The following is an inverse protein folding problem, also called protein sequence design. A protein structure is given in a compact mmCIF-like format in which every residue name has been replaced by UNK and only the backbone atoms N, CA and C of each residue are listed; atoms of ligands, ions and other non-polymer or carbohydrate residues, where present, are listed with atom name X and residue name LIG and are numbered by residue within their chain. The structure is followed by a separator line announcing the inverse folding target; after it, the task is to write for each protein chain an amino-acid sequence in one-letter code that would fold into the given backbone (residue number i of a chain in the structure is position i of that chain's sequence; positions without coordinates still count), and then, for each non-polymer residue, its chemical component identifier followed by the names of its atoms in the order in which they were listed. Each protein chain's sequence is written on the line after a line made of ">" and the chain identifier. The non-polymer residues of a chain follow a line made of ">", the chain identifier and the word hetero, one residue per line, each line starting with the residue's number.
data_IF_966344345813
#
_entry.id   IF_966344345813
#
_cell.length_a   1.000
_cell.length_b   1.000
_cell.length_c   1.000
_cell.angle_alpha   90.00
_cell.angle_beta   90.00
_cell.angle_gamma   90.00
#
_symmetry.space_group_name_H-M   'P 1'
#
loop_
_entity.id
_entity.type
_entity.pdbx_description
1 polymer ?
#
# COMPACT_ATOMS: atom_id res chain seq x y z
N UNK A 1 18.82 24.79 -7.38
CA UNK A 1 18.44 23.86 -6.42
C UNK A 1 17.29 23.71 -5.66
N UNK A 2 16.06 24.48 -6.38
CA UNK A 2 14.84 23.77 -5.62
C UNK A 2 14.79 22.14 -6.36
N UNK A 3 14.78 22.22 -7.89
CA UNK A 3 15.05 20.92 -8.63
C UNK A 3 15.49 19.36 -8.09
N UNK A 4 17.28 19.78 -6.93
CA UNK A 4 17.62 18.81 -6.30
C UNK A 4 17.00 18.42 -5.24
N UNK A 5 16.10 19.15 -4.59
CA UNK A 5 15.37 19.25 -3.32
C UNK A 5 14.33 18.46 -3.36
N UNK A 6 13.34 18.61 -4.37
CA UNK A 6 12.15 17.92 -5.01
C UNK A 6 13.03 16.34 -5.33
N UNK A 7 13.72 16.12 -5.78
CA UNK A 7 14.07 14.57 -6.19
C UNK A 7 14.18 13.61 -5.17
N UNK A 8 15.37 14.48 -3.85
CA UNK A 8 14.92 13.56 -2.82
C UNK A 8 14.24 13.58 -2.31
N UNK A 9 12.74 14.50 -2.32
CA UNK A 9 12.09 14.00 -1.24
C UNK A 9 11.12 13.14 -2.03
N UNK A 10 10.94 12.87 -2.96
CA UNK A 10 10.10 12.02 -4.02
C UNK A 10 10.43 10.72 -4.09
N UNK A 11 11.99 10.17 -3.77
CA UNK A 11 12.53 9.19 -3.79
C UNK A 11 12.83 8.73 -2.20
N UNK A 12 12.53 9.63 -1.00
CA UNK A 12 12.32 9.46 0.62
C UNK A 12 10.78 9.01 0.55
N UNK A 13 10.14 9.45 -0.10
CA UNK A 13 8.80 9.34 -0.41
C UNK A 13 8.18 7.75 -0.62
N UNK A 14 8.90 7.63 -1.80
CA UNK A 14 8.79 6.46 -2.31
C UNK A 14 9.24 5.16 -1.54
N UNK A 15 10.76 5.45 -1.00
CA UNK A 15 11.55 4.38 0.04
C UNK A 15 10.00 3.81 1.57
N UNK A 16 9.51 5.18 1.63
CA UNK A 16 8.89 4.97 2.98
C UNK A 16 7.27 4.09 2.65
N UNK A 17 6.45 4.68 1.60
CA UNK A 17 6.18 3.72 0.85
C UNK A 17 6.03 2.24 0.82
N UNK A 18 7.10 1.86 0.33
CA UNK A 18 8.20 0.62 0.22
C UNK A 18 8.07 -0.16 1.71
N UNK A 19 8.62 0.44 2.47
CA UNK A 19 8.75 0.09 3.92
C UNK A 19 7.75 -0.07 4.63
N UNK A 20 6.41 0.99 3.95
CA UNK A 20 4.78 0.60 4.92
C UNK A 20 4.24 -0.72 4.10
N UNK A 21 4.42 -0.86 3.38
CA UNK A 21 3.96 -2.04 3.05
C UNK A 21 4.42 -3.26 2.83
N UNK A 22 5.60 -3.36 3.22
CA UNK A 22 6.48 -4.35 4.40
C UNK A 22 6.10 -4.77 5.24
N UNK A 23 6.09 -3.43 6.11
CA UNK A 23 5.60 -3.47 7.29
C UNK A 23 4.71 -4.73 7.28
N UNK A 24 3.29 -4.14 6.35
CA UNK A 24 2.35 -4.80 6.71
C UNK A 24 2.38 -5.78 6.21
N UNK A 25 3.11 -6.79 5.35
CA UNK A 25 3.04 -7.83 4.49
C UNK A 25 3.35 -8.73 5.97
N UNK A 26 4.79 -8.28 6.63
CA UNK A 26 5.32 -8.44 7.72
C UNK A 26 4.34 -9.47 8.86
N UNK A 27 3.38 -8.38 9.19
CA UNK A 27 2.08 -9.26 9.94
C UNK A 27 1.62 -10.02 9.60
N UNK A 28 1.45 -10.56 8.44
CA UNK A 28 1.03 -11.55 7.96
C UNK A 28 1.71 -13.08 8.23
N UNK A 29 0.85 -14.34 8.72
CA UNK A 29 1.38 -15.16 9.01
C UNK A 29 2.24 -15.94 7.87
N UNK A 30 3.53 -16.30 7.52
CA UNK A 30 4.18 -17.08 7.14
C UNK A 30 4.05 -18.86 6.12
N UNK A 31 2.90 -19.05 6.85
CA UNK A 31 2.18 -20.60 6.55
C UNK A 31 0.82 -20.20 5.71
N UNK A 32 0.60 -18.23 5.32
CA UNK A 32 -0.33 -17.98 4.52
C UNK A 32 0.17 -17.40 3.24
N UNK A 33 -0.57 -18.12 1.90
CA UNK A 33 0.02 -17.63 0.53
C UNK A 33 -1.10 -16.61 0.32
N UNK A 34 -0.55 -15.86 -0.70
CA UNK A 34 -1.54 -14.50 -1.30
C UNK A 34 -1.88 -14.68 -2.69
N UNK A 35 -3.17 -14.73 -3.35
CA UNK A 35 -3.42 -14.87 -4.14
C UNK A 35 -3.66 -13.48 -5.62
N UNK A 36 -2.70 -13.12 -5.86
CA UNK A 36 -2.50 -12.02 -7.18
C UNK A 36 -3.03 -12.50 -8.09
N UNK A 37 -4.35 -12.68 -8.09
CA UNK A 37 -5.74 -12.46 -9.19
C UNK A 37 -5.01 -13.77 -10.22
N UNK A 38 -4.77 -13.26 -11.82
CA UNK A 38 -4.69 -14.45 -12.66
C UNK A 38 -2.66 -14.57 -12.67
N UNK A 39 -1.98 -13.55 -11.46
CA UNK A 39 -0.52 -14.12 -11.53
C UNK A 39 -0.08 -15.19 -10.89
N UNK A 40 -0.85 -15.68 -10.26
CA UNK A 40 -0.38 -16.57 -9.10
C UNK A 40 -0.85 -16.24 -7.74
N UNK A 41 0.00 -17.43 -6.67
CA UNK A 41 -0.10 -17.45 -5.59
C UNK A 41 1.08 -17.06 -4.95
N UNK A 42 1.81 -16.61 -3.87
CA UNK A 42 2.95 -16.20 -3.30
C UNK A 42 3.12 -16.40 -1.96
N UNK A 43 4.27 -16.62 -1.55
CA UNK A 43 4.21 -16.51 0.01
C UNK A 43 4.58 -15.22 0.36
N UNK A 44 4.79 -14.97 1.72
CA UNK A 44 4.48 -13.31 2.19
C UNK A 44 6.41 -12.99 2.28
N UNK A 45 7.22 -13.75 2.30
CA UNK A 45 8.73 -13.90 1.63
C UNK A 45 9.10 -13.71 0.08
N UNK A 46 8.16 -14.08 -0.42
CA UNK A 46 8.57 -13.90 -2.22
C UNK A 46 8.04 -12.21 -2.59
N UNK A 47 6.47 -11.60 -1.64
CA UNK A 47 6.17 -10.55 -1.84
C UNK A 47 6.71 -9.70 -1.80
N UNK A 48 7.44 -9.87 -0.12
CA UNK A 48 8.47 -9.10 0.36
C UNK A 48 9.43 -8.63 -0.77
N UNK A 49 10.39 -9.65 -1.33
CA UNK A 49 11.53 -9.36 -2.32
C UNK A 49 10.57 -8.89 -3.37
N UNK A 50 9.54 -8.88 -4.16
CA UNK A 50 8.89 -8.40 -5.26
C UNK A 50 8.62 -7.20 -4.98
N UNK A 51 8.39 -6.35 -4.26
CA UNK A 51 8.11 -5.78 -3.33
C UNK A 51 9.50 -4.05 -2.81
N UNK A 52 10.20 -4.88 -2.51
CA UNK A 52 11.87 -4.41 -2.70
C UNK A 52 12.39 -3.94 -3.96
N UNK A 53 11.91 -4.79 -4.82
CA UNK A 53 12.64 -4.89 -6.08
C UNK A 53 12.45 -4.15 -7.02
N UNK A 54 10.83 -3.87 -7.05
CA UNK A 54 9.93 -3.23 -7.36
C UNK A 54 9.95 -3.91 -8.90
N UNK A 55 9.84 -5.48 -8.83
CA UNK A 55 9.61 -5.66 -9.65
C UNK A 55 7.59 -5.45 -10.39
N UNK A 56 7.00 -6.31 -10.98
CA UNK A 56 5.71 -5.89 -11.55
C UNK A 56 4.61 -6.55 -10.90
N UNK A 57 5.21 -7.65 -10.03
CA UNK A 57 3.94 -8.00 -8.88
C UNK A 57 4.25 -7.34 -7.92
N UNK A 58 5.39 -6.90 -7.42
CA UNK A 58 5.60 -5.49 -6.04
C UNK A 58 4.99 -4.26 -6.67
N UNK A 59 5.04 -3.68 -7.66
CA UNK A 59 4.26 -2.13 -7.78
C UNK A 59 2.96 -2.93 -8.00
N UNK A 60 2.57 -4.31 -8.63
CA UNK A 60 0.81 -4.09 -8.43
C UNK A 60 0.48 -4.09 -6.75
N UNK A 61 1.23 -4.71 -6.11
CA UNK A 61 1.25 -5.08 -4.65
C UNK A 61 1.11 -3.55 -3.93
N UNK A 62 1.85 -3.02 -3.84
CA UNK A 62 1.46 -1.17 -3.71
C UNK A 62 1.05 -0.35 -4.33
N UNK A 63 0.56 -0.55 -5.42
CA UNK A 63 -0.43 0.06 -5.96
C UNK A 63 -2.10 -0.35 -5.27
N UNK A 64 -2.36 -1.54 -4.89
CA UNK A 64 -3.09 -2.70 -4.65
C UNK A 64 -3.31 -2.17 -3.13
N UNK A 65 -2.44 -2.20 -2.36
CA UNK A 65 -2.59 -1.54 -0.46
C UNK A 65 -2.47 0.06 -0.41
N UNK A 66 -1.85 0.81 -1.58
CA UNK A 66 -2.54 2.61 -1.62
C UNK A 66 -3.76 2.50 -2.23
N UNK A 67 -4.49 2.02 -2.45
CA UNK A 67 -5.68 2.08 -3.45
C UNK A 67 -6.76 1.29 -2.00
N UNK A 68 -6.16 0.19 -1.35
CA UNK A 68 -7.07 -0.32 0.15
C UNK A 68 -6.80 1.27 1.24
N UNK A 69 -5.62 1.32 1.51
CA UNK A 69 -5.48 2.26 2.33
C UNK A 69 -7.00 3.75 2.10
N UNK A 70 -6.54 4.50 0.51
CA UNK A 70 -7.66 5.47 0.49
C UNK A 70 -8.70 5.24 -0.06
N UNK A 71 -9.54 4.03 0.40
CA UNK A 71 -10.40 3.03 0.32
C UNK A 71 -11.31 3.66 1.09
N UNK A 72 -10.40 3.21 2.61
CA UNK A 72 -10.42 2.62 3.85
C UNK A 72 -10.72 5.00 4.12
N UNK A 73 -10.33 6.02 3.58
CA UNK A 73 -10.29 7.24 4.03
C UNK A 73 -11.43 8.08 3.57
N UNK A 74 -12.21 6.99 2.48
CA UNK A 74 -13.83 7.49 2.17
C UNK A 74 -14.59 6.36 2.92
N UNK A 75 -14.59 5.55 3.59
CA UNK A 75 -14.83 4.63 4.54
C UNK A 75 -15.53 5.35 5.91
N UNK A 76 -15.09 6.59 6.03
CA UNK A 76 -15.62 7.66 7.39
C UNK A 76 -16.67 7.65 7.08
N UNK A 77 -18.38 7.29 7.73
CA UNK A 77 -19.64 7.61 7.53
C UNK A 77 -19.94 9.46 7.41
N UNK A 78 -20.22 9.84 6.51
CA UNK A 78 -20.50 11.09 6.36
C UNK A 78 -21.82 11.33 7.78
N UNK A 79 -21.65 11.68 8.41
CA UNK A 79 -22.20 12.15 9.98
C UNK A 79 -23.26 12.71 9.06
N UNK A 80 -24.69 11.69 9.01
CA UNK A 80 -25.93 13.00 8.89
C UNK A 80 -26.20 14.04 9.32
N UNK A 81 -26.17 14.70 9.00
CA UNK A 81 -26.66 16.12 9.17
C UNK A 81 -27.77 16.27 10.27
N UNK A 82 -27.44 15.86 11.49
CA UNK A 82 -28.66 16.17 12.84
C UNK A 82 -28.76 17.98 12.70
N UNK A 83 -29.31 18.39 11.24
CA UNK A 83 -30.22 19.12 11.09
C UNK A 83 -31.66 19.11 12.15
N UNK A 84 -31.87 18.87 13.11
CA UNK A 84 -33.23 18.86 14.23
C UNK A 84 -34.30 19.61 13.59
N UNK A 85 -35.27 19.45 13.06
CA UNK A 85 -36.64 20.49 12.81
C UNK A 85 -37.40 19.47 13.51
N UNK A 86 -37.73 20.43 14.60
CA UNK A 86 -38.97 20.32 15.48
C UNK A 86 -38.97 21.01 16.80
#
# INVERSE_FOLDING_TARGET
>A
MEKIQQQNKEEIIAKEIIDLVVARLETIPSNISISIGGDGSFTVSELIEKVKTGDEIGKKMVEMQLAYLRSLSNLRPQQENATSNN
#
